data_IF_794060932615
#
_entry.id   IF_794060932615
#
_cell.length_a   1.000
_cell.length_b   1.000
_cell.length_c   1.000
_cell.angle_alpha   90.00
_cell.angle_beta   90.00
_cell.angle_gamma   90.00
#
_symmetry.space_group_name_H-M   'P 1'
#
loop_
_entity.id
_entity.type
_entity.pdbx_description
1 polymer ?
#
# COMPACT_ATOMS: atom_id res chain seq x y z
N UNK A 1 7.12 -18.40 9.59
CA UNK A 1 7.57 -18.47 10.83
C UNK A 1 6.38 -18.59 11.80
N UNK A 2 5.97 -19.28 13.09
CA UNK A 2 4.55 -19.41 13.38
C UNK A 2 5.14 -18.40 15.08
N UNK A 3 3.92 -17.25 15.15
CA UNK A 3 3.81 -16.65 15.83
C UNK A 3 3.24 -17.09 17.08
N UNK A 4 2.65 -16.68 18.08
CA UNK A 4 1.27 -16.86 18.94
C UNK A 4 1.28 -15.00 19.16
N UNK A 5 -0.06 -14.21 18.91
CA UNK A 5 0.46 -12.80 19.52
C UNK A 5 -1.30 -13.05 20.08
N UNK A 6 -1.55 -11.82 21.06
CA UNK A 6 -2.58 -11.49 21.86
C UNK A 6 -3.47 -10.51 21.09
N UNK A 7 -4.42 -11.10 21.23
CA UNK A 7 -5.55 -10.07 20.24
C UNK A 7 -6.33 -9.42 21.28
N UNK A 8 -6.55 -8.11 21.59
CA UNK A 8 -8.11 -7.90 21.84
C UNK A 8 -9.34 -8.41 21.65
N UNK A 9 -10.36 -8.47 22.25
CA UNK A 9 -11.73 -9.38 21.39
C UNK A 9 -11.76 -8.74 20.26
N UNK A 10 -12.24 -7.01 20.37
CA UNK A 10 -12.53 -6.39 19.68
C UNK A 10 -11.47 -6.33 18.35
N UNK A 11 -10.48 -6.61 18.07
CA UNK A 11 -9.48 -6.31 16.97
C UNK A 11 -9.58 -8.31 16.79
N UNK A 12 -9.14 -9.09 17.20
CA UNK A 12 -9.94 -10.58 17.11
C UNK A 12 -11.04 -10.89 15.94
N UNK A 13 -12.29 -10.47 16.22
CA UNK A 13 -13.35 -10.26 15.83
C UNK A 13 -13.58 -9.25 14.48
N UNK A 14 -13.21 -7.88 14.39
CA UNK A 14 -12.68 -7.33 12.99
C UNK A 14 -12.06 -8.08 12.28
N UNK A 15 -10.36 -8.54 12.47
CA UNK A 15 -9.77 -9.42 11.81
C UNK A 15 -10.28 -10.77 10.91
N UNK A 16 -11.32 -11.61 11.83
CA UNK A 16 -12.07 -12.59 11.69
C UNK A 16 -13.38 -11.85 10.38
N UNK A 17 -14.25 -11.29 10.37
CA UNK A 17 -14.76 -10.51 9.59
C UNK A 17 -14.10 -10.18 7.99
N UNK A 18 -12.99 -9.53 8.51
CA UNK A 18 -11.71 -9.26 7.31
C UNK A 18 -11.74 -10.12 6.49
N UNK A 19 -11.43 -11.33 7.06
CA UNK A 19 -10.32 -12.67 6.59
C UNK A 19 -11.83 -13.22 6.09
N UNK A 20 -12.76 -13.35 6.34
CA UNK A 20 -14.07 -13.92 5.67
C UNK A 20 -14.64 -13.17 4.80
N UNK A 21 -14.77 -12.15 4.45
CA UNK A 21 -14.91 -10.99 3.82
C UNK A 21 -14.16 -11.24 1.92
N UNK A 22 -13.35 -11.34 2.59
CA UNK A 22 -11.75 -11.66 1.32
C UNK A 22 -11.38 -13.13 0.97
N UNK A 23 -12.60 -13.82 1.64
CA UNK A 23 -12.17 -15.68 1.13
C UNK A 23 -10.63 -15.61 2.11
N UNK A 24 -10.14 -15.35 3.12
CA UNK A 24 -8.78 -15.46 3.64
C UNK A 24 -8.66 -16.17 4.64
N UNK A 25 -7.88 -16.77 5.23
CA UNK A 25 -7.57 -17.67 6.53
C UNK A 25 -7.54 -16.50 7.61
N UNK A 26 -7.80 -16.80 8.50
CA UNK A 26 -7.53 -15.62 9.72
C UNK A 26 -5.89 -15.25 9.81
N UNK A 27 -5.41 -16.11 9.98
CA UNK A 27 -3.66 -15.97 9.58
C UNK A 27 -2.61 -14.90 8.32
N UNK A 28 -3.57 -15.94 6.90
CA UNK A 28 -3.08 -15.03 5.83
C UNK A 28 -3.80 -13.41 6.34
N UNK A 29 -5.28 -13.06 7.07
CA UNK A 29 -6.01 -11.87 6.71
C UNK A 29 -4.52 -10.85 7.58
N UNK A 30 -4.01 -11.24 9.33
CA UNK A 30 -3.40 -10.87 10.07
C UNK A 30 -1.44 -10.55 9.21
N UNK A 31 -1.31 -12.18 8.55
CA UNK A 31 0.00 -11.68 7.89
C UNK A 31 0.05 -10.58 7.27
N UNK A 32 -1.36 -10.25 6.13
CA UNK A 32 -1.03 -8.95 4.83
C UNK A 32 -1.36 -7.54 5.79
N UNK A 33 -2.17 -7.58 7.25
CA UNK A 33 -2.50 -6.50 7.78
C UNK A 33 -1.20 -6.44 8.43
N UNK A 34 -0.11 -7.23 9.03
CA UNK A 34 0.90 -6.51 9.85
C UNK A 34 1.89 -5.86 8.65
N UNK A 35 1.91 -6.83 7.92
CA UNK A 35 2.97 -6.82 6.66
C UNK A 35 2.58 -4.62 5.75
N UNK A 36 1.42 -4.09 5.44
CA UNK A 36 0.91 -2.89 5.18
C UNK A 36 1.08 -1.99 6.35
N UNK A 37 1.01 -2.87 7.86
CA UNK A 37 0.83 -1.74 8.47
C UNK A 37 2.53 -1.43 9.13
N UNK A 38 3.60 -2.26 8.41
CA UNK A 38 4.76 -2.09 8.88
C UNK A 38 5.21 -0.95 7.30
N UNK A 39 4.93 -1.10 6.23
CA UNK A 39 4.76 -0.46 4.99
C UNK A 39 4.47 1.10 5.41
N UNK A 40 3.64 1.50 6.61
CA UNK A 40 3.19 2.66 6.75
C UNK A 40 4.22 3.14 7.64
N UNK A 41 4.91 2.18 8.20
CA UNK A 41 5.73 2.90 9.60
C UNK A 41 7.21 3.26 9.02
N UNK A 42 7.59 2.55 7.83
CA UNK A 42 8.49 3.10 6.96
C UNK A 42 8.40 4.14 6.84
N UNK A 43 9.47 5.61 6.96
CA UNK A 43 9.14 6.61 6.26
C UNK A 43 8.81 7.04 5.05
N UNK A 44 7.62 7.05 4.69
CA UNK A 44 7.18 7.09 3.10
C UNK A 44 8.33 8.18 2.81
N UNK A 45 9.24 8.62 2.05
CA UNK A 45 10.35 9.20 1.80
C UNK A 45 9.36 10.51 1.86
N UNK A 46 8.99 11.60 2.26
CA UNK A 46 8.34 12.84 1.94
C UNK A 46 8.34 12.98 0.68
N UNK A 47 7.38 12.68 -0.20
CA UNK A 47 8.05 13.33 -1.90
C UNK A 47 8.58 14.81 -1.74
N UNK A 48 9.99 14.66 -2.54
CA UNK A 48 10.23 15.62 -2.35
C UNK A 48 9.73 16.94 -2.97
N UNK A 49 9.50 18.03 -2.06
CA UNK A 49 9.08 19.36 -2.83
C UNK A 49 9.61 20.06 -3.84
N UNK A 50 9.31 20.49 -5.09
CA UNK A 50 10.01 20.90 -5.91
C UNK A 50 9.95 22.91 -5.33
N UNK A 51 10.79 23.64 -5.30
CA UNK A 51 11.07 24.65 -4.67
C UNK A 51 10.76 25.89 -5.07
N UNK A 52 10.07 25.95 -6.51
CA UNK A 52 9.80 26.86 -7.70
C UNK A 52 8.36 26.71 -8.02
N UNK A 53 7.97 25.48 -7.70
CA UNK A 53 6.38 25.15 -7.87
C UNK A 53 5.62 24.92 -6.72
N UNK A 54 5.86 24.56 -5.71
CA UNK A 54 5.52 24.09 -4.05
C UNK A 54 4.93 22.98 -4.79
N UNK A 55 4.86 21.83 -5.92
CA UNK A 55 4.75 20.86 -6.19
C UNK A 55 5.52 19.49 -5.82
N UNK A 56 4.68 18.46 -5.66
CA UNK A 56 5.37 17.14 -4.87
C UNK A 56 6.30 16.63 -6.41
N UNK A 57 7.53 16.01 -6.02
CA UNK A 57 7.90 15.68 -7.07
C UNK A 57 8.75 14.03 -6.97
N UNK A 58 7.93 13.53 -8.27
CA UNK A 58 8.54 11.78 -8.36
C UNK A 58 9.39 11.88 -9.36
N UNK A 59 10.72 11.09 -8.84
CA UNK A 59 11.63 10.83 -10.10
C UNK A 59 11.06 9.46 -10.30
N UNK A 60 11.14 9.54 -11.54
CA UNK A 60 11.13 7.51 -12.42
C UNK A 60 12.40 7.03 -12.48
N UNK A 61 13.39 7.90 -12.87
CA UNK A 61 14.79 7.61 -13.02
C UNK A 61 15.06 6.84 -14.70
N UNK A 62 14.14 7.27 -15.37
CA UNK A 62 14.63 7.17 -16.86
C UNK A 62 13.44 8.41 -17.58
N UNK A 63 13.62 8.90 -18.73
CA UNK A 63 12.97 9.91 -19.43
C UNK A 63 11.41 9.06 -19.56
N UNK A 64 10.70 9.67 -19.49
CA UNK A 64 9.15 8.89 -19.92
C UNK A 64 8.65 9.78 -21.13
N UNK A 65 8.61 8.75 -22.51
CA UNK A 65 8.34 9.47 -23.53
C UNK A 65 7.00 9.64 -24.21
N UNK A 66 6.75 10.29 -25.02
CA UNK A 66 4.83 11.06 -25.50
C UNK A 66 4.59 9.48 -25.84
N UNK A 67 4.79 9.00 -26.50
CA UNK A 67 4.15 7.80 -26.91
C UNK A 67 3.75 6.43 -25.81
N UNK A 68 4.52 6.93 -24.77
CA UNK A 68 3.87 5.92 -23.26
C UNK A 68 2.68 7.00 -22.62
N UNK A 69 3.18 8.47 -23.08
CA UNK A 69 1.68 8.81 -22.12
C UNK A 69 0.79 8.48 -23.47
N UNK A 70 0.75 8.73 -24.58
CA UNK A 70 -0.44 8.68 -25.68
C UNK A 70 -1.27 7.14 -25.19
N UNK A 71 -0.45 6.04 -25.20
CA UNK A 71 -0.73 4.55 -24.94
C UNK A 71 -1.14 4.23 -23.37
N UNK A 72 -1.13 5.27 -22.45
CA UNK A 72 -1.58 5.33 -20.94
C UNK A 72 -3.06 5.62 -21.52
N UNK A 73 -2.89 7.24 -21.89
CA UNK A 73 -4.00 7.54 -21.82
C UNK A 73 -5.52 6.75 -22.88
N UNK A 74 -5.22 6.13 -23.97
CA UNK A 74 -5.85 5.57 -25.07
C UNK A 74 -6.17 4.55 -23.77
N UNK A 75 -5.66 3.56 -22.95
CA UNK A 75 -6.03 2.45 -22.01
C UNK A 75 -7.15 2.75 -21.06
N UNK A 76 -7.35 4.06 -20.87
CA UNK A 76 -8.44 4.11 -20.04
C UNK A 76 -9.78 4.77 -20.70
N UNK A 77 -9.77 4.98 -22.06
CA UNK A 77 -10.95 5.12 -22.57
C UNK A 77 -12.10 3.78 -23.02
#
# INVERSE_FOLDING_TARGET
MRTTVDLPDATHRRVKLKAAERGLSMSAMVAELTAAGLDQLEPDPTPEVDEETGLHLLRIGRPITAEEITSFLEEDE
#
